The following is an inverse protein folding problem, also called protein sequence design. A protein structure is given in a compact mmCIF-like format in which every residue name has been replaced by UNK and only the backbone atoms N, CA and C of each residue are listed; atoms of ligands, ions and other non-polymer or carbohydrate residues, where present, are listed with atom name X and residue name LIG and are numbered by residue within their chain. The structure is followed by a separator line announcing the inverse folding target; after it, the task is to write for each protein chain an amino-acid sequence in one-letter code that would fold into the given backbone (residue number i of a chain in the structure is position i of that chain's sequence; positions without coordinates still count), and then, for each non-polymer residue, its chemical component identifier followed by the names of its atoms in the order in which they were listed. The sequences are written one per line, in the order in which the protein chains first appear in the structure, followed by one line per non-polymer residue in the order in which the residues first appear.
data_IF_442328011650
#
_entry.id   IF_442328011650
#
_cell.length_a   1.000
_cell.length_b   1.000
_cell.length_c   1.000
_cell.angle_alpha   90.00
_cell.angle_beta   90.00
_cell.angle_gamma   90.00
#
_symmetry.space_group_name_H-M   'P 1'
#
loop_
_entity.id
_entity.type
_entity.pdbx_description
1 polymer ?
#
# COMPACT_ATOMS: atom_id res chain seq x y z
N UNK A 1 0.36 -8.20 33.00
CA UNK A 1 1.36 -7.69 32.26
C UNK A 1 2.29 -8.50 31.16
N UNK A 2 1.18 -8.44 29.91
CA UNK A 2 1.53 -8.40 28.60
C UNK A 2 1.67 -7.95 27.36
N UNK A 3 1.85 -6.49 27.37
CA UNK A 3 1.57 -6.00 26.54
C UNK A 3 2.69 -5.18 26.05
N UNK A 4 3.71 -5.51 26.35
CA UNK A 4 5.45 -4.69 25.88
C UNK A 4 5.84 -5.66 24.79
N UNK A 5 5.34 -6.98 24.57
CA UNK A 5 6.47 -8.28 24.12
C UNK A 5 6.53 -7.38 22.14
N UNK A 6 5.90 -6.67 21.49
CA UNK A 6 6.06 -6.29 20.48
C UNK A 6 5.36 -4.82 20.49
N UNK A 7 5.94 -3.74 21.10
CA UNK A 7 5.98 -3.20 20.80
C UNK A 7 7.14 -2.36 20.57
N UNK A 8 7.01 -1.67 19.02
CA UNK A 8 7.85 -1.12 18.02
C UNK A 8 8.38 0.07 19.02
N UNK A 9 7.75 0.67 19.21
CA UNK A 9 8.03 2.55 19.63
C UNK A 9 8.90 1.96 20.96
N UNK A 10 10.42 2.21 21.17
CA UNK A 10 11.05 2.01 22.49
C UNK A 10 11.18 3.38 23.27
N UNK A 11 11.55 3.07 24.32
CA UNK A 11 12.26 4.53 25.38
C UNK A 11 12.52 5.40 24.27
N UNK A 12 13.44 5.37 23.44
CA UNK A 12 14.28 6.09 22.82
C UNK A 12 14.21 6.17 21.06
N UNK A 13 14.20 6.92 20.70
CA UNK A 13 13.81 7.56 19.14
C UNK A 13 14.65 6.34 18.27
N UNK A 14 16.03 6.88 18.56
CA UNK A 14 17.23 5.96 18.33
C UNK A 14 17.14 4.87 18.65
N UNK A 15 16.95 3.67 19.51
CA UNK A 15 16.30 3.26 19.95
C UNK A 15 15.48 2.01 19.36
N UNK A 16 13.93 2.87 18.71
CA UNK A 16 12.71 2.68 17.79
C UNK A 16 13.48 2.75 16.09
N UNK A 17 14.56 3.53 15.98
CA UNK A 17 14.59 3.96 14.64
C UNK A 17 15.60 2.36 13.56
N UNK A 18 16.60 2.37 15.01
CA UNK A 18 17.53 0.92 14.67
C UNK A 18 16.57 -0.61 15.07
N UNK A 19 15.79 -0.21 15.89
CA UNK A 19 14.58 -1.84 15.25
C UNK A 19 13.32 -1.47 13.89
N UNK A 20 13.48 -0.57 13.76
CA UNK A 20 12.67 -0.65 12.35
C UNK A 20 13.49 -0.40 11.65
N UNK A 21 14.51 -0.31 11.13
CA UNK A 21 15.59 -0.63 9.92
C UNK A 21 15.65 -2.31 10.08
N UNK A 22 16.40 -2.73 11.40
CA UNK A 22 15.91 -4.32 11.70
C UNK A 22 15.06 -5.30 10.81
N UNK A 23 13.21 -4.43 10.88
CA UNK A 23 12.23 -4.81 10.24
C UNK A 23 12.47 -5.15 9.25
N UNK A 24 13.09 -3.74 8.68
CA UNK A 24 13.14 -3.54 6.88
C UNK A 24 13.94 -4.63 6.23
N UNK A 25 15.09 -4.48 7.25
CA UNK A 25 16.08 -5.84 6.56
C UNK A 25 15.84 -7.29 6.47
N UNK A 26 15.72 -7.71 7.71
CA UNK A 26 14.98 -9.05 8.17
C UNK A 26 13.91 -9.51 7.87
N UNK A 27 12.60 -8.57 7.53
CA UNK A 27 11.27 -9.03 7.18
C UNK A 27 10.90 -8.83 6.46
N UNK A 28 10.73 -6.98 5.76
CA UNK A 28 10.25 -6.83 4.86
C UNK A 28 10.98 -7.49 3.13
N UNK A 29 12.14 -6.75 3.50
CA UNK A 29 13.37 -6.94 2.49
C UNK A 29 13.49 -8.67 2.33
N UNK A 30 13.58 -9.80 3.33
CA UNK A 30 13.63 -11.06 2.80
C UNK A 30 12.14 -11.73 2.38
N UNK A 31 10.92 -11.21 2.74
CA UNK A 31 9.60 -11.27 2.42
C UNK A 31 9.39 -11.15 0.89
N UNK A 32 10.15 -9.45 0.40
CA UNK A 32 10.01 -9.49 -0.36
C UNK A 32 10.55 -9.82 -1.97
N UNK A 33 12.10 -10.61 -1.37
CA UNK A 33 12.58 -10.95 -2.21
C UNK A 33 12.59 -12.70 -2.62
N UNK A 34 11.85 -13.75 -1.41
CA UNK A 34 11.86 -14.16 -1.66
C UNK A 34 10.31 -14.51 -0.71
N UNK A 35 9.41 -14.39 -1.41
CA UNK A 35 7.84 -14.43 -1.50
C UNK A 35 7.72 -15.81 -0.85
N UNK A 36 6.72 -16.72 -0.26
CA UNK A 36 5.99 -17.44 0.14
C UNK A 36 4.90 -17.79 -1.17
N UNK A 37 4.69 -18.95 -1.57
CA UNK A 37 3.81 -19.37 -2.98
C UNK A 37 2.70 -18.63 -2.79
N UNK A 38 1.83 -18.47 -2.15
CA UNK A 38 0.55 -17.71 -1.31
C UNK A 38 0.75 -16.14 -1.28
N UNK A 39 2.05 -15.78 -1.26
CA UNK A 39 2.10 -14.30 -1.10
C UNK A 39 1.31 -13.15 -2.37
N UNK A 40 1.35 -13.26 -3.30
CA UNK A 40 1.10 -13.02 -4.70
C UNK A 40 -0.53 -13.33 -4.72
N UNK A 41 -0.83 -14.05 -3.98
CA UNK A 41 -2.62 -14.64 -4.09
C UNK A 41 -2.98 -13.41 -3.50
N UNK A 42 -2.69 -14.11 -1.86
CA UNK A 42 -2.71 -13.15 -0.69
C UNK A 42 -2.73 -11.51 -0.66
N UNK A 43 -1.36 -10.98 -1.36
CA UNK A 43 -2.07 -9.67 -1.35
C UNK A 43 -2.88 -8.78 -2.80
N UNK A 44 -3.22 -9.91 -3.49
CA UNK A 44 -3.85 -9.21 -4.86
C UNK A 44 -5.50 -9.62 -4.23
N UNK A 45 -5.70 -10.56 -3.46
CA UNK A 45 -6.81 -10.82 -2.58
C UNK A 45 -6.74 -9.39 -1.71
N UNK A 46 -6.12 -8.81 -0.93
CA UNK A 46 -6.16 -8.14 -0.10
C UNK A 46 -6.18 -6.54 -0.62
N UNK A 47 -5.62 -6.15 -1.89
CA UNK A 47 -5.67 -5.32 -2.72
C UNK A 47 -7.03 -5.15 -3.41
N UNK A 48 -7.43 -6.18 -3.91
CA UNK A 48 -8.93 -6.18 -4.74
C UNK A 48 -10.29 -5.68 -3.53
N UNK A 49 -9.85 -6.40 -2.32
CA UNK A 49 -10.54 -6.12 -1.08
C UNK A 49 -10.33 -3.95 -1.16
N UNK A 50 -9.41 -3.54 -0.64
CA UNK A 50 -9.56 -2.45 -0.38
C UNK A 50 -9.56 -1.34 -1.58
N UNK A 51 -9.89 -2.02 -2.88
CA UNK A 51 -10.44 -0.88 -3.85
C UNK A 51 -11.56 -0.12 -3.79
N UNK A 52 -12.71 -0.91 -2.83
CA UNK A 52 -14.06 -0.59 -2.59
C UNK A 52 -13.64 0.85 -2.00
N UNK A 53 -12.28 0.30 -1.13
CA UNK A 53 -12.66 2.05 0.06
C UNK A 53 -11.41 3.07 -0.51
N UNK A 54 -10.53 2.39 -1.56
CA UNK A 54 -9.33 3.41 -1.81
C UNK A 54 -9.41 2.82 -3.73
N UNK A 55 -10.14 3.19 -4.83
CA UNK A 55 -9.99 3.26 -6.07
C UNK A 55 -8.70 3.54 -6.96
N UNK A 56 -7.75 3.94 -6.19
CA UNK A 56 -6.60 4.63 -6.45
C UNK A 56 -5.45 3.43 -6.03
N UNK A 57 -5.38 2.29 -5.68
CA UNK A 57 -4.67 1.31 -5.51
C UNK A 57 -5.02 -0.01 -6.63
N UNK A 58 -3.44 -0.29 -7.34
CA UNK A 58 -3.71 -1.45 -7.71
C UNK A 58 -2.50 -2.03 -7.78
N UNK A 59 -2.51 -3.99 -7.85
CA UNK A 59 -2.19 -4.19 -7.27
C UNK A 59 -0.28 -4.27 -7.87
N UNK A 60 -0.17 -4.35 -8.95
CA UNK A 60 1.19 -4.01 -9.86
C UNK A 60 1.78 -2.98 -9.18
N UNK A 61 0.81 -1.70 -9.43
CA UNK A 61 1.44 -0.50 -8.91
C UNK A 61 2.26 -0.35 -7.81
N UNK A 62 1.07 -0.87 -6.66
CA UNK A 62 1.56 -1.15 -5.08
C UNK A 62 2.70 -1.72 -4.33
N UNK A 63 2.47 -3.16 -5.16
CA UNK A 63 3.45 -3.66 -4.88
C UNK A 63 5.02 -3.14 -5.21
N UNK A 64 4.60 -2.49 -6.39
CA UNK A 64 5.90 -1.66 -7.08
C UNK A 64 6.29 -0.76 -6.10
N UNK A 65 5.45 -0.02 -5.61
CA UNK A 65 5.71 1.03 -4.81
C UNK A 65 6.81 0.54 -3.66
N UNK A 66 5.58 -0.60 -3.09
CA UNK A 66 6.02 -1.24 -2.02
C UNK A 66 7.86 -1.56 -1.94
N UNK A 67 8.20 -2.25 -2.80
CA UNK A 67 9.48 -2.83 -3.76
C UNK A 67 10.41 -1.63 -3.07
N UNK A 68 9.50 -0.61 -3.72
CA UNK A 68 10.63 1.11 -3.93
C UNK A 68 10.89 1.24 -2.31
N UNK A 69 10.23 0.99 -1.36
CA UNK A 69 10.42 1.86 -0.09
C UNK A 69 11.00 1.39 0.47
N UNK A 70 11.43 -0.43 0.06
CA UNK A 70 12.44 -1.58 0.87
C UNK A 70 13.96 -0.86 0.26
N UNK A 71 13.82 -0.40 -0.88
CA UNK A 71 15.30 -0.20 -1.54
C UNK A 71 15.31 -0.98 -2.68
N UNK A 72 14.67 -2.21 -3.40
CA UNK A 72 14.53 -3.29 -4.15
C UNK A 72 14.10 -2.79 -5.62
N UNK A 73 14.81 -1.29 -6.08
CA UNK A 73 14.55 -0.97 -6.71
C UNK A 73 14.77 -1.30 -8.21
N UNK A 74 14.12 -1.66 -9.06
CA UNK A 74 14.63 -2.42 -9.96
C UNK A 74 14.24 -4.39 -10.13
N UNK A 75 14.44 -4.86 -9.43
CA UNK A 75 13.94 -6.30 -8.76
C UNK A 75 12.66 -6.77 -9.46
N UNK A 76 12.27 -6.38 -10.22
CA UNK A 76 10.62 -7.06 -11.15
C UNK A 76 11.12 -8.07 -12.05
N UNK A 77 10.73 -9.65 -12.11
CA UNK A 77 10.52 -10.05 -13.23
C UNK A 77 9.02 -9.02 -13.85
N UNK A 78 10.06 -8.17 -14.77
CA UNK A 78 8.41 -7.37 -15.85
C UNK A 78 8.34 -8.67 -16.33
N UNK A 79 8.16 -9.79 -15.99
CA UNK A 79 7.16 -11.07 -16.68
C UNK A 79 6.49 -12.27 -16.11
N UNK A 80 5.73 -11.69 -14.70
CA UNK A 80 4.92 -11.97 -14.04
C UNK A 80 3.57 -12.00 -14.53
N UNK A 81 3.95 -10.50 -15.19
CA UNK A 81 2.39 -10.40 -16.22
C UNK A 81 2.84 -10.21 -18.10
N UNK A 82 3.35 -10.92 -18.14
CA UNK A 82 3.79 -11.35 -19.88
C UNK A 82 2.05 -11.62 -20.65
N UNK A 83 1.06 -11.03 -20.21
CA UNK A 83 -0.27 -11.12 -20.90
C UNK A 83 -0.92 -10.02 -19.93
N UNK A 84 -0.58 -8.97 -20.25
CA UNK A 84 -1.05 -7.47 -19.60
C UNK A 84 -1.46 -7.25 -20.63
N UNK A 85 -2.78 -6.22 -21.58
CA UNK A 85 -3.26 -5.27 -22.04
C UNK A 85 -2.31 -4.16 -21.43
N UNK A 86 -1.59 -3.25 -22.87
CA UNK A 86 -1.09 -2.40 -22.81
C UNK A 86 -1.29 -1.00 -21.56
N UNK A 87 -2.68 -1.24 -21.83
CA UNK A 87 -4.08 -0.04 -21.64
C UNK A 87 -3.41 -0.34 -19.70
N UNK A 88 -3.65 -1.62 -19.62
CA UNK A 88 -3.35 -1.70 -17.93
C UNK A 88 -2.08 -1.60 -17.58
N UNK A 89 -0.96 -1.66 -18.06
CA UNK A 89 0.21 -0.85 -17.89
C UNK A 89 0.54 -0.28 -17.95
N UNK A 90 -0.01 0.87 -18.73
CA UNK A 90 0.15 2.27 -18.58
C UNK A 90 -0.42 2.85 -17.44
N UNK A 91 -1.83 2.13 -17.04
CA UNK A 91 -2.77 2.30 -16.19
C UNK A 91 -1.99 2.25 -14.77
N UNK A 92 -1.17 1.59 -14.63
CA UNK A 92 -0.13 0.94 -13.46
C UNK A 92 1.08 1.82 -13.12
N UNK A 93 1.19 2.08 -14.80
CA UNK A 93 2.60 3.05 -14.56
C UNK A 93 2.06 4.21 -13.94
N UNK A 94 0.85 4.98 -14.67
CA UNK A 94 0.79 6.67 -13.69
C UNK A 94 0.13 6.10 -12.31
N UNK A 95 -0.32 4.91 -12.08
CA UNK A 95 -0.07 4.78 -10.66
C UNK A 95 0.49 5.05 -9.65
N UNK A 96 1.64 4.22 -9.93
CA UNK A 96 2.53 4.33 -9.58
C UNK A 96 3.17 5.50 -9.31
N UNK A 97 3.81 5.99 -10.94
CA UNK A 97 3.92 7.50 -11.07
C UNK A 97 3.19 8.77 -9.82
N UNK A 98 2.38 8.55 -9.37
CA UNK A 98 1.43 9.08 -8.84
C UNK A 98 1.68 8.65 -7.27
N UNK A 99 2.17 7.64 -6.61
CA UNK A 99 2.20 7.12 -5.75
C UNK A 99 3.62 7.93 -5.16
N UNK A 100 4.54 7.63 -5.75
CA UNK A 100 5.93 8.35 -5.90
C UNK A 100 5.54 9.90 -5.82
N UNK A 101 5.25 10.26 -6.80
CA UNK A 101 5.17 11.77 -6.75
C UNK A 101 4.48 12.41 -5.82
N UNK A 102 3.19 11.40 -4.97
CA UNK A 102 2.79 11.76 -3.85
C UNK A 102 3.75 11.62 -2.76
N UNK A 103 4.59 11.33 -2.24
CA UNK A 103 5.12 10.28 -1.39
C UNK A 103 6.65 11.29 -1.22
N UNK A 104 7.11 11.66 -2.43
CA UNK A 104 8.80 12.16 -2.67
C UNK A 104 8.35 14.03 -2.65
N UNK A 105 7.86 13.86 -3.74
CA UNK A 105 7.33 15.74 -4.00
C UNK A 105 6.37 16.17 -3.17
N UNK A 106 5.34 15.89 -3.10
CA UNK A 106 4.26 16.33 -2.54
C UNK A 106 4.28 16.54 -0.43
N UNK A 107 4.70 15.61 0.10
CA UNK A 107 4.63 15.47 1.62
C UNK A 107 5.82 15.88 2.07
N UNK A 108 7.37 15.90 1.31
CA UNK A 108 8.39 16.09 1.07
C UNK A 108 8.48 18.04 1.44
N UNK A 109 7.67 18.59 0.87
CA UNK A 109 7.36 20.13 0.51
C UNK A 109 7.06 20.27 2.21
N UNK A 110 7.38 21.05 2.97
CA UNK A 110 6.42 21.39 4.38
C UNK A 110 5.39 22.16 4.72
N UNK A 111 5.34 23.17 3.55
CA UNK A 111 3.80 23.88 3.31
C UNK A 111 2.85 23.01 2.52
N UNK A 112 3.43 22.18 1.48
CA UNK A 112 2.36 21.93 0.69
C UNK A 112 1.71 20.17 1.81
N UNK A 113 2.71 20.02 2.32
CA UNK A 113 2.60 18.72 3.09
C UNK A 113 1.77 18.84 4.04
N UNK A 114 1.40 19.83 4.76
CA UNK A 114 0.62 20.06 5.89
C UNK A 114 -1.06 20.10 4.97
N UNK A 115 -0.97 21.11 3.91
CA UNK A 115 -2.33 20.81 3.03
C UNK A 115 -2.85 19.46 2.47
N UNK A 116 -1.74 18.48 1.95
CA UNK A 116 -2.14 16.97 1.33
C UNK A 116 -2.30 16.18 2.31
N UNK A 117 -1.32 16.41 3.70
CA UNK A 117 -2.24 15.43 5.30
C UNK A 117 -3.56 15.98 5.32
N UNK A 118 -4.27 16.95 5.55
CA UNK A 118 -5.48 17.67 6.05
C UNK A 118 -6.08 16.99 4.90
N UNK A 119 -5.88 16.69 3.65
CA UNK A 119 -6.94 16.01 2.70
C UNK A 119 -6.55 14.63 2.45
N UNK A 120 -5.35 13.93 2.89
CA UNK A 120 -5.69 12.68 2.58
C UNK A 120 -6.52 12.03 4.11
N UNK A 121 -6.07 12.80 5.05
CA UNK A 121 -7.08 12.58 6.03
C UNK A 121 -8.29 12.34 6.32
N UNK A 122 -8.98 13.73 5.25
CA UNK A 122 -10.39 13.88 5.35
C UNK A 122 -10.65 12.64 4.38
N UNK A 123 -10.16 12.26 3.08
CA UNK A 123 -10.46 11.82 2.36
C UNK A 123 -10.41 9.91 2.64
N UNK A 124 -9.68 9.81 3.85
CA UNK A 124 -9.60 8.39 4.77
C UNK A 124 -10.78 8.49 5.82
N UNK A 125 -11.28 9.68 5.99
CA UNK A 125 -12.64 9.51 6.54
C UNK A 125 -13.78 9.39 5.83
N UNK A 126 -13.89 10.43 4.83
CA UNK A 126 -14.65 9.97 3.74
C UNK A 126 -14.95 8.90 3.49
N UNK A 127 -13.86 7.80 3.17
CA UNK A 127 -14.12 6.48 2.76
C UNK A 127 -14.35 5.45 3.42
N UNK A 128 -13.84 5.31 4.92
CA UNK A 128 -14.64 5.21 5.81
C UNK A 128 -16.17 5.06 5.89
N UNK A 129 -16.34 6.08 5.91
CA UNK A 129 -17.75 6.36 6.01
C UNK A 129 -18.29 6.09 4.52
N UNK A 130 -18.22 5.88 3.69
CA UNK A 130 -19.08 5.60 2.26
C UNK A 130 -18.72 4.08 2.80
N UNK A 131 -17.66 3.40 2.68
CA UNK A 131 -17.97 1.69 3.07
C UNK A 131 -19.16 1.71 4.51
N UNK A 132 -19.02 2.10 5.45
CA UNK A 132 -19.75 1.68 6.21
C UNK A 132 -21.54 2.12 5.96
N UNK A 133 -21.65 3.33 5.63
CA UNK A 133 -22.97 3.62 5.43
C UNK A 133 -23.53 3.77 3.99
N UNK A 134 -22.84 3.62 2.67
CA UNK A 134 -23.03 3.35 1.38
C UNK A 134 -22.30 2.90 0.47
N UNK A 135 -21.93 1.07 1.15
CA UNK A 135 -21.15 -0.15 0.30
C UNK A 135 -21.63 -0.09 -1.29
N UNK A 136 -21.60 1.16 -2.07
CA UNK A 136 -21.88 1.06 -3.47
C UNK A 136 -21.12 0.05 -3.73
N UNK A 137 -19.94 0.99 -4.04
CA UNK A 137 -18.91 0.26 -4.76
C UNK A 137 -18.14 -1.43 -4.05
N UNK A 138 -18.73 -1.62 -3.10
CA UNK A 138 -18.45 -3.38 -2.75
C UNK A 138 -19.43 -3.96 -3.66
N UNK A 139 -20.88 -3.47 -3.03
CA UNK A 139 -21.96 -4.12 -3.74
C UNK A 139 -22.15 -4.40 -5.61
N UNK A 140 -20.88 -3.08 -6.25
CA UNK A 140 -20.77 -3.22 -7.86
C UNK A 140 -19.83 -4.00 -7.80
N UNK A 141 -18.65 -4.23 -6.66
CA UNK A 141 -17.72 -5.08 -7.38
C UNK A 141 -18.20 -6.48 -6.81
N UNK A 142 -18.42 -7.28 -5.83
CA UNK A 142 -18.82 -8.41 -5.37
C UNK A 142 -20.13 -8.89 -5.45
N UNK A 143 -21.34 -7.68 -5.72
CA UNK A 143 -22.35 -8.14 -5.13
C UNK A 143 -23.37 -7.96 -4.08
N UNK A 144 -24.40 -7.68 -3.95
CA UNK A 144 -25.08 -7.52 -2.30
C UNK A 144 -24.71 -9.06 -1.84
N UNK A 145 -25.02 -10.14 -2.49
CA UNK A 145 -24.91 -11.14 -1.58
C UNK A 145 -23.88 -11.72 -0.97
N UNK A 146 -22.19 -10.59 -1.31
CA UNK A 146 -21.64 -11.48 -0.51
C UNK A 146 -20.90 -9.89 0.41
N UNK A 147 -21.77 -9.21 0.58
CA UNK A 147 -21.47 -8.48 1.12
C UNK A 147 -21.67 -7.56 2.78
N UNK A 148 -23.02 -8.88 2.89
CA UNK A 148 -23.67 -8.58 4.35
C UNK A 148 -23.19 -9.86 5.07
#
# INVERSE_FOLDING_TARGET
MFICRFNICRESVLETRILCQRLVDEVFVAGLTAPPPQFAEMARSLLDGTWAMVPFIDHDAFLNFTKQLVGLRGELPNKASATTNVIHQMYSGVLLALQVFVHEVLLATPFISVLVRFFLNILMWFSIYMAQRLPVLAYITWGEANVR
#
